data_IF_568238929274
#
_entry.id   IF_568238929274
#
_cell.length_a   1.000
_cell.length_b   1.000
_cell.length_c   1.000
_cell.angle_alpha   90.00
_cell.angle_beta   90.00
_cell.angle_gamma   90.00
#
_symmetry.space_group_name_H-M   'P 1'
#
loop_
_entity.id
_entity.type
_entity.pdbx_description
1 polymer ?
#
# COMPACT_ATOMS: atom_id res chain seq x y z
N UNK A 1 -61.68 -26.06 -4.74
CA UNK A 1 -60.51 -26.34 -4.09
C UNK A 1 -58.99 -25.11 -5.12
N UNK A 2 -59.34 -24.08 -5.21
CA UNK A 2 -58.47 -23.18 -5.73
C UNK A 2 -58.03 -22.25 -4.99
N UNK A 3 -58.28 -22.04 -3.53
CA UNK A 3 -58.29 -21.01 -2.58
C UNK A 3 -56.52 -21.71 -1.48
N UNK A 4 -56.47 -22.86 -2.25
CA UNK A 4 -55.16 -22.89 -1.60
C UNK A 4 -54.17 -23.44 -2.05
N UNK A 5 -53.96 -22.71 -3.50
CA UNK A 5 -53.12 -22.38 -4.51
C UNK A 5 -52.28 -21.42 -4.15
N UNK A 6 -53.10 -20.06 -3.74
CA UNK A 6 -52.47 -18.83 -4.19
C UNK A 6 -51.90 -18.57 -3.02
N UNK A 7 -52.03 -19.18 -1.17
CA UNK A 7 -50.69 -19.11 -0.61
C UNK A 7 -49.78 -20.12 -0.84
N UNK A 8 -49.73 -21.17 -1.36
CA UNK A 8 -48.26 -21.93 -1.92
C UNK A 8 -47.55 -21.09 -2.60
N UNK A 9 -48.29 -20.22 -3.46
CA UNK A 9 -47.58 -19.62 -4.67
C UNK A 9 -46.59 -18.17 -4.11
N UNK A 10 -47.38 -18.01 -2.87
CA UNK A 10 -46.64 -16.54 -2.28
C UNK A 10 -45.59 -16.71 -1.38
N UNK A 11 -45.88 -18.67 -1.22
CA UNK A 11 -45.14 -18.94 0.23
C UNK A 11 -43.68 -19.54 -1.24
N UNK A 12 -43.95 -19.96 -2.16
CA UNK A 12 -42.97 -20.06 -3.18
C UNK A 12 -41.85 -18.98 -3.50
N UNK A 13 -42.99 -17.81 -4.29
CA UNK A 13 -42.45 -16.41 -4.27
C UNK A 13 -41.12 -15.55 -3.12
N UNK A 14 -42.14 -15.97 -2.06
CA UNK A 14 -40.94 -15.35 -0.55
C UNK A 14 -40.15 -16.31 -0.28
N UNK A 15 -39.80 -17.60 -0.51
CA UNK A 15 -38.78 -18.67 -0.39
C UNK A 15 -37.74 -18.44 -1.33
N UNK A 16 -38.43 -18.04 -2.59
CA UNK A 16 -37.28 -17.40 -3.93
C UNK A 16 -36.49 -16.35 -3.58
N UNK A 17 -37.21 -15.35 -2.64
CA UNK A 17 -36.88 -13.79 -2.09
C UNK A 17 -35.79 -14.17 -1.13
N UNK A 18 -36.24 -14.79 -0.33
CA UNK A 18 -35.04 -15.30 0.85
C UNK A 18 -33.50 -16.01 0.22
N UNK A 19 -33.96 -16.91 -0.37
CA UNK A 19 -33.02 -17.28 -1.05
C UNK A 19 -31.96 -16.74 -1.65
N UNK A 20 -32.59 -15.99 -2.75
CA UNK A 20 -31.93 -14.57 -3.43
C UNK A 20 -31.07 -13.76 -2.59
N UNK A 21 -31.81 -13.48 -1.46
CA UNK A 21 -31.05 -12.26 -0.68
C UNK A 21 -29.94 -12.97 -0.05
N UNK A 22 -29.91 -14.68 0.73
CA UNK A 22 -28.72 -15.43 0.77
C UNK A 22 -27.85 -15.48 0.07
N UNK A 23 -27.70 -15.44 -1.25
CA UNK A 23 -26.96 -16.17 -2.27
C UNK A 23 -26.76 -14.94 -2.46
N UNK A 24 -27.42 -13.52 -2.66
CA UNK A 24 -27.07 -12.59 -3.92
C UNK A 24 -25.63 -11.65 -3.48
N UNK A 25 -25.90 -10.66 -4.35
CA UNK A 25 -24.96 -9.85 -4.27
C UNK A 25 -24.56 -9.54 -2.61
N UNK A 26 -23.75 -10.02 -1.85
CA UNK A 26 -23.66 -9.67 -0.25
C UNK A 26 -23.35 -11.27 0.58
N UNK A 27 -23.70 -12.46 -0.36
CA UNK A 27 -23.31 -13.28 0.67
C UNK A 27 -22.03 -13.86 1.11
N UNK A 28 -22.62 -14.07 2.15
CA UNK A 28 -21.30 -14.99 3.15
C UNK A 28 -20.11 -15.25 2.68
N UNK A 29 -20.62 -16.59 1.13
CA UNK A 29 -19.36 -16.86 1.02
C UNK A 29 -18.37 -15.59 -0.40
N UNK A 30 -19.09 -14.36 -0.76
CA UNK A 30 -18.15 -13.82 -1.71
C UNK A 30 -17.62 -12.61 -0.79
N UNK A 31 -18.82 -12.54 0.21
CA UNK A 31 -17.19 -11.80 0.96
C UNK A 31 -16.45 -11.96 1.85
N UNK A 32 -16.11 -13.24 2.22
CA UNK A 32 -15.01 -14.34 2.89
C UNK A 32 -14.06 -14.53 1.33
N UNK A 33 -14.47 -14.49 0.07
CA UNK A 33 -13.49 -14.56 -0.99
C UNK A 33 -12.66 -13.08 -0.99
N UNK A 34 -13.33 -12.30 -1.18
CA UNK A 34 -12.86 -10.63 -1.26
C UNK A 34 -11.85 -10.57 0.20
N UNK A 35 -12.28 -10.62 1.32
CA UNK A 35 -11.33 -11.35 2.67
C UNK A 35 -10.25 -11.43 2.24
N UNK A 36 -10.04 -12.53 1.86
CA UNK A 36 -9.00 -13.49 1.22
C UNK A 36 -7.80 -13.19 0.65
N UNK A 37 -8.35 -12.27 -0.56
CA UNK A 37 -7.78 -11.32 -1.53
C UNK A 37 -7.16 -9.91 -0.66
N UNK A 38 -8.18 -9.60 0.25
CA UNK A 38 -7.16 -8.49 0.90
C UNK A 38 -6.01 -9.08 1.74
N UNK A 39 -6.16 -9.88 2.72
CA UNK A 39 -5.14 -10.16 3.23
C UNK A 39 -3.88 -10.81 2.12
N UNK A 40 -4.19 -11.19 1.47
CA UNK A 40 -3.21 -11.81 0.75
C UNK A 40 -2.59 -10.31 0.07
N UNK A 41 -2.96 -9.58 -0.22
CA UNK A 41 -2.48 -8.47 -1.06
C UNK A 41 -1.92 -7.80 -0.05
N UNK A 42 -2.44 -7.05 1.45
CA UNK A 42 -1.87 -6.76 2.21
C UNK A 42 -0.80 -7.26 3.04
N UNK A 43 -0.36 -8.78 2.84
CA UNK A 43 0.46 -9.40 2.93
C UNK A 43 2.05 -9.03 2.05
N UNK A 44 0.99 -9.00 0.75
CA UNK A 44 2.52 -8.77 -0.58
C UNK A 44 3.04 -7.32 0.15
N UNK A 45 2.33 -6.22 0.15
CA UNK A 45 2.82 -5.06 -0.06
C UNK A 45 3.62 -4.70 1.54
N UNK A 46 3.01 -5.64 2.46
CA UNK A 46 4.40 -5.32 3.44
C UNK A 46 5.23 -6.11 3.30
N UNK A 47 5.52 -6.90 2.67
CA UNK A 47 6.98 -7.43 1.96
C UNK A 47 7.69 -6.42 1.50
N UNK A 48 7.13 -5.63 0.33
CA UNK A 48 7.42 -4.67 -0.81
C UNK A 48 7.57 -3.68 -0.02
N UNK A 49 6.96 -3.19 1.29
CA UNK A 49 7.33 -2.14 1.96
C UNK A 49 8.10 -2.17 3.03
N UNK A 50 8.45 -3.26 3.42
CA UNK A 50 10.40 -3.58 4.36
C UNK A 50 11.26 -3.22 3.06
N UNK A 51 11.09 -3.90 2.26
CA UNK A 51 12.33 -3.69 1.53
C UNK A 51 12.74 -2.19 0.79
N UNK A 52 11.58 -1.46 0.53
CA UNK A 52 11.52 0.05 0.33
C UNK A 52 12.62 0.44 1.54
N UNK A 53 11.91 0.36 2.46
CA UNK A 53 11.85 1.29 3.88
C UNK A 53 13.90 0.85 4.22
N UNK A 54 14.06 -0.48 4.02
CA UNK A 54 15.79 -0.20 3.79
C UNK A 54 16.36 0.15 2.60
N UNK A 55 15.91 -0.17 1.48
CA UNK A 55 16.39 0.69 -0.03
C UNK A 55 17.01 2.54 0.54
N UNK A 56 15.60 2.80 1.06
CA UNK A 56 15.60 4.59 1.06
C UNK A 56 16.82 4.01 2.53
N UNK A 57 16.63 3.70 3.63
CA UNK A 57 17.87 3.77 4.12
C UNK A 57 19.30 3.76 3.71
N UNK A 58 19.39 2.56 3.00
CA UNK A 58 20.73 2.55 2.26
C UNK A 58 21.15 3.63 1.49
N UNK A 59 20.15 4.37 0.46
CA UNK A 59 20.48 5.79 -0.30
C UNK A 59 20.42 6.64 0.94
N UNK A 60 19.71 6.47 1.70
CA UNK A 60 20.32 7.91 2.87
C UNK A 60 21.80 8.08 3.43
N UNK A 61 22.28 6.48 3.89
CA UNK A 61 23.56 6.74 3.98
C UNK A 61 24.35 6.36 3.31
N UNK A 62 24.63 6.42 1.47
CA UNK A 62 25.11 6.27 0.79
C UNK A 62 25.16 8.04 0.20
N UNK A 63 23.98 8.80 -0.01
CA UNK A 63 24.41 10.10 0.34
C UNK A 63 25.19 10.84 1.43
N UNK A 64 24.50 10.21 2.23
CA UNK A 64 25.84 11.16 3.42
C UNK A 64 27.37 10.84 3.18
N UNK A 65 27.29 9.91 2.98
CA UNK A 65 28.44 9.01 2.58
C UNK A 65 28.89 10.40 1.55
N UNK A 66 28.68 10.01 1.00
CA UNK A 66 29.07 11.22 -0.57
C UNK A 66 29.44 12.24 -0.09
N UNK A 67 28.44 12.91 0.38
CA UNK A 67 28.12 14.27 1.04
C UNK A 67 29.65 14.99 2.23
N UNK A 68 30.13 14.26 2.60
CA UNK A 68 31.31 13.64 3.84
C UNK A 68 31.95 13.44 3.09
N UNK A 69 32.59 12.96 1.43
CA UNK A 69 33.36 12.84 1.03
C UNK A 69 34.04 14.24 -0.19
N UNK A 70 32.42 14.90 -0.38
CA UNK A 70 32.83 15.95 -0.67
C UNK A 70 32.99 17.18 0.44
N UNK A 71 33.00 17.50 0.90
CA UNK A 71 33.24 18.17 2.22
C UNK A 71 34.81 18.48 2.38
N UNK A 72 35.02 16.64 2.70
CA UNK A 72 36.67 17.02 2.41
C UNK A 72 37.13 16.81 1.31
N UNK A 73 37.03 16.57 -0.22
CA UNK A 73 37.45 17.26 -0.71
C UNK A 73 37.93 18.52 -0.98
N UNK A 74 36.89 19.27 -0.34
CA UNK A 74 36.60 20.90 -0.77
C UNK A 74 38.08 21.67 0.41
N UNK A 75 37.71 20.76 2.16
CA UNK A 75 38.22 21.74 2.54
C UNK A 75 40.17 21.39 2.47
N UNK A 76 40.44 19.78 2.42
CA UNK A 76 41.60 19.33 2.38
C UNK A 76 42.34 19.41 0.80
N UNK A 77 41.60 19.39 -0.28
CA UNK A 77 42.13 19.82 -1.64
C UNK A 77 41.96 20.68 -2.58
N UNK A 78 40.90 21.54 -1.73
CA UNK A 78 40.08 23.08 -2.18
C UNK A 78 39.59 22.49 -3.60
N UNK A 79 38.99 21.20 -3.56
CA UNK A 79 38.59 20.99 -5.40
C UNK A 79 37.12 21.28 -4.72
N UNK A 80 36.44 22.67 -5.96
CA UNK A 80 35.79 23.49 -6.28
C UNK A 80 34.87 22.70 -7.61
N UNK A 81 33.73 22.89 -7.72
CA UNK A 81 32.60 22.51 -8.78
C UNK A 81 32.98 23.38 -9.94
N UNK A 82 33.21 23.40 -11.53
CA UNK A 82 33.33 24.44 -12.24
C UNK A 82 31.83 25.53 -11.74
N UNK A 83 31.87 27.14 -11.97
CA UNK A 83 31.16 28.29 -11.91
C UNK A 83 30.40 28.13 -10.41
N UNK A 84 31.57 27.49 -9.52
CA UNK A 84 31.27 27.64 -8.11
C UNK A 84 32.10 28.75 -7.40
N UNK A 85 31.62 29.36 -6.74
CA UNK A 85 31.99 30.32 -5.29
C UNK A 85 32.36 29.61 -4.06
N UNK A 86 33.28 29.31 -3.57
CA UNK A 86 32.98 28.57 -2.08
C UNK A 86 33.96 29.75 -1.22
N UNK A 87 32.79 30.70 0.32
CA UNK A 87 32.87 31.32 0.98
C UNK A 87 33.12 30.58 2.44
N UNK A 88 34.34 30.53 3.30
CA UNK A 88 34.96 29.96 4.26
C UNK A 88 34.53 31.70 4.87
N UNK A 89 33.57 31.45 6.21
CA UNK A 89 33.37 32.41 7.40
C UNK A 89 33.83 32.28 8.34
N UNK A 90 35.11 32.82 9.24
CA UNK A 90 35.38 32.81 10.20
C UNK A 90 35.34 33.72 11.09
N UNK A 91 34.10 33.84 12.15
CA UNK A 91 33.92 35.03 12.95
C UNK A 91 35.02 34.66 14.22
N UNK A 92 35.34 36.20 13.96
CA UNK A 92 36.49 36.93 14.96
C UNK A 92 36.04 36.64 16.45
#
# INVERSE_FOLDING_TARGET
MSTRLVPVILLALLAAVHAQLWLGRGSLPQVTAMQQKIDEQKTANAQVRQTNERLASEVHDLKEGLDMVEEKARNELGMVKPNEVYVQFTPR
#
